data_IF_391569898215
#
_entry.id   IF_391569898215
#
_cell.length_a   1.000
_cell.length_b   1.000
_cell.length_c   1.000
_cell.angle_alpha   90.00
_cell.angle_beta   90.00
_cell.angle_gamma   90.00
#
_symmetry.space_group_name_H-M   'P 1'
#
loop_
_entity.id
_entity.type
_entity.pdbx_description
1 polymer ?
#
# COMPACT_ATOMS: atom_id res chain seq x y z
N UNK A 1 31.04 -2.68 30.12
CA UNK A 1 30.78 -3.38 29.34
C UNK A 1 29.91 -2.73 28.32
N UNK A 2 29.75 -2.73 26.83
CA UNK A 2 29.66 -2.38 25.98
C UNK A 2 28.09 -1.82 25.60
N UNK A 3 27.82 -0.60 24.70
CA UNK A 3 26.41 -0.57 24.37
C UNK A 3 26.38 -0.35 22.87
N UNK A 4 25.80 -0.67 22.49
CA UNK A 4 26.05 -1.38 20.85
C UNK A 4 24.90 -0.55 20.22
N UNK A 5 25.05 0.58 19.38
CA UNK A 5 23.94 1.36 18.42
C UNK A 5 23.99 0.40 17.26
N UNK A 6 22.45 0.23 17.03
CA UNK A 6 22.14 -0.14 15.79
C UNK A 6 21.87 0.82 15.14
N UNK A 7 22.32 1.26 13.68
CA UNK A 7 22.59 2.18 12.72
C UNK A 7 21.60 1.77 11.46
N UNK A 8 20.34 2.66 10.95
CA UNK A 8 20.15 3.21 10.08
C UNK A 8 20.04 2.61 8.87
N UNK A 9 19.19 1.99 7.92
CA UNK A 9 18.76 1.61 6.42
C UNK A 9 19.08 2.68 5.74
N UNK A 10 20.02 2.80 5.06
CA UNK A 10 20.46 3.66 3.99
C UNK A 10 19.65 3.59 2.68
N UNK A 11 18.83 4.37 2.46
CA UNK A 11 17.90 4.43 1.42
C UNK A 11 18.89 4.29 -0.01
N UNK A 12 18.47 3.93 -0.90
CA UNK A 12 18.88 3.50 -2.26
C UNK A 12 18.26 4.61 -3.06
N UNK A 13 19.00 5.79 -4.14
CA UNK A 13 18.26 6.50 -4.93
C UNK A 13 17.76 5.89 -6.14
N UNK A 14 16.64 5.96 -6.75
CA UNK A 14 16.09 5.75 -7.74
C UNK A 14 16.60 6.72 -8.76
N UNK A 15 16.81 5.88 -10.12
CA UNK A 15 17.61 6.28 -11.72
C UNK A 15 15.92 7.13 -12.10
N UNK A 16 15.72 8.53 -12.45
CA UNK A 16 14.09 8.37 -13.54
C UNK A 16 15.08 9.02 -14.51
N UNK A 17 14.44 8.10 -15.28
CA UNK A 17 14.50 7.89 -16.86
C UNK A 17 13.17 9.10 -17.06
N UNK A 18 13.60 10.51 -17.15
CA UNK A 18 12.86 11.49 -17.86
C UNK A 18 12.48 11.51 -19.12
N UNK A 19 11.70 10.97 -20.05
CA UNK A 19 10.89 11.05 -21.22
C UNK A 19 10.89 13.03 -21.59
N UNK A 20 11.82 13.58 -22.52
CA UNK A 20 10.95 14.25 -23.15
C UNK A 20 9.88 14.45 -24.03
N UNK A 21 8.88 15.39 -23.43
CA UNK A 21 7.55 16.23 -24.31
C UNK A 21 7.65 17.45 -24.37
N UNK A 22 7.74 18.04 -25.19
CA UNK A 22 7.39 19.11 -25.65
C UNK A 22 6.28 19.82 -25.56
N UNK A 23 5.35 20.82 -25.11
CA UNK A 23 4.30 21.68 -24.39
C UNK A 23 4.73 23.12 -24.79
N UNK A 24 4.67 23.73 -25.71
CA UNK A 24 4.45 25.06 -25.98
C UNK A 24 3.39 25.50 -26.17
N UNK A 25 2.99 26.33 -24.69
CA UNK A 25 1.91 27.26 -24.68
C UNK A 25 2.14 28.33 -24.06
N UNK A 26 2.75 29.27 -23.63
CA UNK A 26 1.69 30.56 -23.75
C UNK A 26 0.75 30.75 -22.48
N UNK A 27 1.39 31.12 -20.96
CA UNK A 27 1.03 31.90 -20.26
C UNK A 27 1.67 33.04 -19.75
N UNK A 28 1.35 34.84 -20.05
CA UNK A 28 2.05 34.89 -19.50
C UNK A 28 2.62 35.56 -17.94
N UNK A 29 3.68 35.71 -18.05
CA UNK A 29 4.46 36.32 -16.51
C UNK A 29 3.99 37.65 -15.66
N UNK A 30 2.73 37.32 -14.41
CA UNK A 30 3.33 38.15 -13.77
C UNK A 30 3.97 38.35 -12.85
N UNK A 31 4.66 39.51 -13.15
CA UNK A 31 6.02 40.11 -12.10
C UNK A 31 5.54 39.74 -10.26
N UNK A 32 6.42 38.63 -9.92
CA UNK A 32 6.02 38.59 -8.54
C UNK A 32 7.48 39.06 -8.21
N UNK A 33 6.97 40.32 -7.49
CA UNK A 33 8.25 41.24 -6.54
C UNK A 33 8.92 40.42 -5.53
N UNK A 34 9.89 39.36 -5.37
CA UNK A 34 10.70 39.48 -3.79
C UNK A 34 11.36 40.19 -3.43
N UNK A 35 11.22 40.85 -1.91
CA UNK A 35 12.45 41.83 -1.48
C UNK A 35 13.91 40.72 -1.31
N UNK A 36 14.45 41.43 -0.97
CA UNK A 36 16.12 41.35 -0.68
C UNK A 36 15.91 41.23 0.89
N UNK A 37 16.48 39.95 1.89
CA UNK A 37 16.94 40.31 2.89
C UNK A 37 18.14 39.56 2.83
N UNK A 38 19.19 40.28 2.74
CA UNK A 38 20.15 39.00 3.38
C UNK A 38 20.17 38.76 4.70
N UNK A 39 20.61 37.54 5.26
CA UNK A 39 21.45 37.14 6.33
C UNK A 39 22.78 35.90 5.90
N UNK A 40 24.10 36.44 6.12
CA UNK A 40 24.96 35.31 5.14
C UNK A 40 25.04 34.37 7.16
N UNK A 41 24.97 32.48 6.37
CA UNK A 41 25.22 32.10 7.24
C UNK A 41 26.48 31.24 6.89
N UNK A 42 27.63 31.47 7.65
CA UNK A 42 28.99 31.16 7.37
C UNK A 42 29.02 30.02 7.66
N UNK A 43 28.36 28.53 6.97
CA UNK A 43 28.39 27.50 7.14
C UNK A 43 30.18 26.68 7.33
N UNK A 44 30.55 26.24 8.44
CA UNK A 44 32.05 25.98 8.57
C UNK A 44 31.88 24.65 7.38
N UNK A 45 33.19 24.33 6.57
CA UNK A 45 33.12 23.44 6.10
C UNK A 45 33.83 21.76 7.30
N UNK A 46 32.89 21.34 7.72
CA UNK A 46 33.35 20.23 8.79
C UNK A 46 33.72 18.97 6.96
N UNK A 47 34.74 19.08 6.91
CA UNK A 47 34.91 17.50 6.00
C UNK A 47 34.56 16.13 6.89
N UNK A 48 33.70 15.38 6.79
CA UNK A 48 33.49 13.88 7.62
C UNK A 48 34.16 13.74 7.17
N UNK A 49 35.43 12.29 8.06
CA UNK A 49 36.28 11.35 7.36
C UNK A 49 35.76 10.49 7.21
N UNK A 50 36.10 10.33 5.48
CA UNK A 50 36.26 8.89 5.28
C UNK A 50 36.01 7.48 5.90
N UNK A 51 35.17 7.08 5.76
CA UNK A 51 35.03 5.76 5.90
C UNK A 51 35.92 4.87 5.32
N UNK A 52 36.43 4.40 5.85
CA UNK A 52 37.40 2.76 5.36
C UNK A 52 36.93 1.75 4.71
N UNK A 53 36.57 1.82 3.27
CA UNK A 53 36.24 0.24 2.76
C UNK A 53 36.46 -0.47 2.77
N UNK A 54 35.17 -1.48 3.98
CA UNK A 54 35.72 -2.37 4.33
C UNK A 54 36.20 -3.52 3.43
N UNK A 55 37.52 -4.06 3.48
CA UNK A 55 37.78 -5.75 2.20
C UNK A 55 36.78 -6.09 2.07
N UNK A 56 36.74 -6.47 0.94
CA UNK A 56 35.18 -7.38 0.24
C UNK A 56 35.74 -9.03 1.03
N UNK A 57 35.21 -9.46 1.75
CA UNK A 57 35.35 -10.88 2.04
C UNK A 57 35.51 -11.53 1.19
N UNK A 58 36.26 -12.65 0.88
CA UNK A 58 35.93 -13.07 -0.04
C UNK A 58 34.59 -14.50 -0.32
N UNK A 59 34.33 -14.05 -1.44
CA UNK A 59 33.25 -15.38 -2.01
C UNK A 59 33.80 -16.83 -1.06
N UNK A 60 32.48 -17.06 -0.16
CA UNK A 60 32.23 -18.40 0.11
C UNK A 60 32.04 -19.45 -1.46
N UNK A 61 32.53 -20.39 -1.48
CA UNK A 61 32.42 -21.11 -2.88
C UNK A 61 31.38 -21.73 -2.44
N UNK A 62 30.18 -21.72 -3.45
CA UNK A 62 28.87 -22.11 -3.68
C UNK A 62 29.31 -23.51 -3.53
N UNK A 63 28.85 -24.49 -3.16
CA UNK A 63 29.45 -26.34 -3.51
C UNK A 63 27.94 -26.30 -4.47
N UNK A 64 28.21 -27.52 -5.47
CA UNK A 64 27.55 -28.17 -6.21
C UNK A 64 25.56 -28.39 -5.83
N UNK A 65 25.87 -28.92 -5.01
CA UNK A 65 24.46 -29.40 -4.30
C UNK A 65 23.24 -27.71 -4.26
N UNK A 66 24.52 -26.77 -3.62
CA UNK A 66 23.32 -25.32 -3.30
C UNK A 66 23.47 -24.65 -4.70
N UNK A 67 24.14 -24.82 -5.40
CA UNK A 67 23.57 -24.34 -6.70
C UNK A 67 22.56 -25.06 -7.59
N UNK A 68 22.33 -26.67 -7.66
CA UNK A 68 20.65 -26.86 -7.41
C UNK A 68 19.95 -26.90 -7.41
N UNK A 69 19.91 -26.58 -5.61
CA UNK A 69 18.67 -26.46 -5.15
C UNK A 69 18.32 -24.37 -5.40
N UNK A 70 19.23 -23.91 -5.57
CA UNK A 70 19.49 -22.54 -6.07
C UNK A 70 18.56 -22.57 -7.78
N UNK A 71 18.78 -23.49 -8.29
CA UNK A 71 18.51 -23.48 -9.69
C UNK A 71 16.89 -23.87 -9.59
N UNK A 72 16.33 -25.09 -8.98
CA UNK A 72 14.75 -25.83 -8.64
C UNK A 72 13.75 -24.25 -7.82
N UNK A 73 14.71 -23.55 -6.73
CA UNK A 73 13.83 -22.33 -6.35
C UNK A 73 13.41 -21.30 -7.58
N UNK A 74 15.02 -21.00 -8.40
CA UNK A 74 14.61 -20.14 -9.59
C UNK A 74 13.61 -20.24 -10.79
N UNK A 75 13.36 -21.49 -11.08
CA UNK A 75 12.13 -22.34 -11.79
C UNK A 75 10.67 -21.89 -11.52
N UNK A 76 10.75 -22.40 -9.78
CA UNK A 76 9.54 -22.61 -8.92
C UNK A 76 9.09 -20.94 -8.99
N UNK A 77 10.06 -20.25 -8.93
CA UNK A 77 9.45 -18.66 -8.85
C UNK A 77 9.23 -18.13 -10.24
N UNK A 78 9.93 -18.19 -11.56
CA UNK A 78 8.93 -18.17 -12.60
C UNK A 78 8.01 -18.63 -13.15
N UNK A 79 7.81 -19.61 -12.68
CA UNK A 79 6.29 -20.14 -12.76
C UNK A 79 5.36 -19.30 -12.36
N UNK A 80 5.41 -18.45 -11.14
CA UNK A 80 4.39 -18.09 -10.02
C UNK A 80 4.72 -16.75 -10.88
N UNK A 81 6.05 -16.09 -11.49
CA UNK A 81 5.70 -14.74 -12.15
C UNK A 81 4.94 -14.82 -13.37
N UNK A 82 4.78 -16.07 -14.14
CA UNK A 82 3.96 -15.73 -15.04
C UNK A 82 2.67 -16.09 -15.00
N UNK A 83 2.21 -16.73 -13.96
CA UNK A 83 1.01 -16.96 -13.36
C UNK A 83 0.36 -15.35 -13.29
N UNK A 84 1.71 -14.38 -12.26
CA UNK A 84 1.17 -12.89 -12.10
C UNK A 84 0.94 -12.48 -12.58
N UNK A 85 1.28 -12.81 -14.21
CA UNK A 85 1.65 -11.51 -15.50
C UNK A 85 0.61 -11.66 -15.99
N UNK A 86 0.09 -13.03 -16.35
CA UNK A 86 -1.44 -13.51 -16.75
C UNK A 86 -2.56 -13.10 -15.82
N UNK A 87 -2.29 -13.06 -14.75
CA UNK A 87 -3.37 -12.62 -13.84
C UNK A 87 -3.68 -10.98 -14.00
N UNK A 88 -2.41 -10.33 -13.92
CA UNK A 88 -2.23 -8.84 -14.15
C UNK A 88 -3.06 -8.66 -15.36
N UNK A 89 -2.78 -9.19 -16.65
CA UNK A 89 -3.05 -8.72 -17.74
C UNK A 89 -4.34 -8.85 -17.96
N UNK A 90 -5.08 -9.83 -17.24
CA UNK A 90 -6.52 -10.24 -17.35
C UNK A 90 -7.45 -9.49 -16.52
N UNK A 91 -6.83 -8.44 -15.94
CA UNK A 91 -7.18 -7.47 -14.65
C UNK A 91 -8.09 -5.94 -15.57
N UNK A 92 -9.69 -6.11 -15.58
CA UNK A 92 -10.04 -5.23 -16.27
C UNK A 92 -10.44 -3.96 -15.32
N UNK A 93 -9.84 -2.95 -15.31
CA UNK A 93 -10.26 -1.78 -14.46
C UNK A 93 -11.80 -1.19 -14.17
N UNK A 94 -11.76 -1.20 -13.16
CA UNK A 94 -13.33 -0.81 -12.64
C UNK A 94 -13.88 0.88 -13.77
N UNK A 95 -14.51 0.35 -14.32
CA UNK A 95 -15.23 1.57 -15.20
C UNK A 95 -16.56 2.21 -14.88
N UNK A 96 -16.86 2.04 -13.19
CA UNK A 96 -18.16 1.99 -12.69
C UNK A 96 -18.73 3.25 -12.06
N UNK A 97 -19.71 3.86 -11.80
CA UNK A 97 -19.67 5.28 -11.12
C UNK A 97 -19.20 5.77 -10.46
N UNK A 98 -18.17 6.75 -10.10
CA UNK A 98 -17.98 7.28 -8.75
C UNK A 98 -18.82 7.60 -7.83
N UNK A 99 -20.17 8.00 -8.27
CA UNK A 99 -21.25 8.32 -7.12
C UNK A 99 -21.47 7.04 -6.61
N UNK A 100 -21.26 5.93 -6.77
CA UNK A 100 -21.52 4.75 -6.28
C UNK A 100 -21.45 4.58 -4.58
N UNK A 101 -22.78 4.23 -4.16
CA UNK A 101 -22.99 4.31 -2.27
C UNK A 101 -22.85 2.79 -1.98
N UNK A 102 -22.38 2.08 -1.25
CA UNK A 102 -22.26 1.09 -0.42
C UNK A 102 -23.90 0.71 0.30
N UNK A 103 -24.76 -0.14 0.12
CA UNK A 103 -25.99 -0.24 1.01
C UNK A 103 -25.78 -0.05 2.57
N UNK A 104 -25.93 0.87 3.77
CA UNK A 104 -26.62 0.10 4.90
C UNK A 104 -25.36 -1.53 5.64
N UNK A 105 -24.96 -1.06 6.74
CA UNK A 105 -23.92 -2.33 7.15
C UNK A 105 -23.47 -2.88 6.50
N UNK A 106 -23.00 -2.46 5.28
CA UNK A 106 -21.64 -3.28 4.42
C UNK A 106 -20.45 -2.74 5.19
N UNK A 107 -19.63 -4.11 5.11
CA UNK A 107 -18.23 -3.92 5.77
C UNK A 107 -17.26 -3.53 4.55
N UNK A 108 -16.39 -2.58 4.83
CA UNK A 108 -15.56 -2.51 3.68
C UNK A 108 -14.33 -2.46 4.45
N UNK A 109 -13.27 -1.85 3.81
CA UNK A 109 -11.94 -1.54 4.29
C UNK A 109 -10.96 -0.82 3.16
N UNK A 110 -10.15 0.33 3.81
CA UNK A 110 -9.55 1.43 3.46
C UNK A 110 -8.29 0.39 2.25
N UNK A 111 -8.36 0.94 1.17
CA UNK A 111 -7.25 0.76 0.17
C UNK A 111 -5.68 0.18 0.39
N UNK A 112 -5.09 0.94 1.88
CA UNK A 112 -3.93 0.41 2.21
C UNK A 112 -4.12 -0.94 3.29
N UNK A 113 -5.39 -0.97 3.88
CA UNK A 113 -5.92 -2.25 4.73
C UNK A 113 -5.82 -3.24 3.95
N UNK A 114 -6.88 -3.31 2.81
CA UNK A 114 -6.69 -4.34 1.77
C UNK A 114 -5.51 -4.65 1.33
N UNK A 115 -4.72 -4.13 0.43
CA UNK A 115 -3.28 -4.20 0.16
C UNK A 115 -2.79 -5.06 1.17
N UNK A 116 -2.60 -4.32 2.02
CA UNK A 116 -1.57 -5.04 3.63
C UNK A 116 -1.95 -6.58 3.84
N UNK A 117 -3.42 -6.97 4.08
CA UNK A 117 -4.56 -7.57 4.35
C UNK A 117 -3.94 -9.13 4.02
N UNK A 118 -4.26 -8.92 2.62
CA UNK A 118 -5.23 -9.44 1.63
C UNK A 118 -3.63 -10.08 -0.07
N UNK A 119 -2.67 -8.75 0.54
CA UNK A 119 -1.48 -8.75 -0.35
C UNK A 119 -2.00 -8.27 -1.94
N UNK A 120 -2.81 -8.08 -2.19
CA UNK A 120 -3.38 -6.82 -3.32
C UNK A 120 -2.68 -6.04 -3.76
N UNK A 121 -2.53 -5.76 -4.91
CA UNK A 121 -1.91 -4.94 -5.71
C UNK A 121 -2.66 -3.82 -5.82
N UNK A 122 -1.66 -2.56 -5.91
CA UNK A 122 -2.84 -1.41 -6.49
C UNK A 122 -3.80 -1.49 -7.75
N UNK A 123 -2.82 -2.17 -8.69
CA UNK A 123 -3.93 -2.77 -10.02
C UNK A 123 -5.24 -3.25 -10.23
N UNK A 124 -4.59 -4.47 -8.74
CA UNK A 124 -5.70 -5.08 -8.55
C UNK A 124 -7.12 -4.43 -7.64
N UNK A 125 -6.49 -3.60 -6.71
CA UNK A 125 -7.58 -2.94 -6.08
C UNK A 125 -8.26 -1.92 -6.76
N UNK A 126 -8.16 -1.12 -8.14
CA UNK A 126 -8.46 -0.13 -9.21
C UNK A 126 -9.26 -1.42 -9.99
N UNK A 127 -9.34 -2.14 -10.00
CA UNK A 127 -10.45 -3.32 -10.69
C UNK A 127 -11.88 -3.75 -9.63
N UNK A 128 -11.82 -2.79 -8.63
CA UNK A 128 -12.74 -3.57 -7.48
C UNK A 128 -14.13 -2.03 -7.10
N UNK A 129 -14.73 -2.07 -7.43
CA UNK A 129 -16.31 -0.87 -7.33
C UNK A 129 -15.81 -0.63 -5.83
N UNK A 130 -15.51 0.62 -5.80
CA UNK A 130 -15.33 1.34 -4.47
C UNK A 130 -16.36 3.07 -4.77
N UNK A 131 -16.48 3.15 -3.21
CA UNK A 131 -17.00 4.55 -2.60
C UNK A 131 -15.94 4.86 -2.32
N UNK A 132 -15.82 6.49 -3.47
CA UNK A 132 -14.92 8.16 -2.77
C UNK A 132 -15.98 8.72 -2.07
N UNK A 133 -14.96 9.36 -1.36
CA UNK A 133 -15.23 10.27 -0.60
C UNK A 133 -14.89 11.47 -0.89
N UNK A 134 -15.47 12.53 -1.25
CA UNK A 134 -14.98 13.70 -2.30
C UNK A 134 -14.06 14.85 -1.06
N UNK A 135 -13.54 15.38 -1.57
CA UNK A 135 -12.97 16.62 -0.44
C UNK A 135 -12.23 16.44 0.71
N UNK A 136 -12.21 14.89 0.57
CA UNK A 136 -11.18 14.69 2.38
C UNK A 136 -9.68 15.15 1.52
N UNK A 137 -8.93 15.77 2.39
CA UNK A 137 -7.44 15.60 2.05
C UNK A 137 -6.38 15.06 2.17
N UNK A 138 -6.98 13.78 2.02
CA UNK A 138 -6.60 11.97 1.81
C UNK A 138 -7.73 11.87 0.48
N UNK A 139 -7.74 10.98 -0.19
CA UNK A 139 -8.73 10.55 -1.05
C UNK A 139 -9.17 9.11 -0.60
N UNK A 140 -10.04 9.23 0.73
CA UNK A 140 -10.83 8.07 1.05
C UNK A 140 -11.43 6.69 0.30
N UNK A 141 -10.81 6.10 -0.09
CA UNK A 141 -11.97 4.94 -0.92
C UNK A 141 -12.32 3.99 -0.12
N UNK A 142 -12.95 3.26 -0.13
CA UNK A 142 -14.00 2.03 0.83
C UNK A 142 -14.14 0.88 -0.49
N UNK A 143 -13.84 -0.21 -0.05
CA UNK A 143 -13.71 -1.46 -1.05
C UNK A 143 -14.62 -2.56 -0.11
N UNK A 144 -15.58 -3.26 -0.37
CA UNK A 144 -16.32 -3.88 -0.26
C UNK A 144 -15.06 -4.98 0.73
N UNK A 145 -15.60 -5.41 1.71
CA UNK A 145 -14.55 -6.86 2.20
C UNK A 145 -15.01 -8.05 1.55
N UNK A 146 -16.37 -8.38 1.08
CA UNK A 146 -17.04 -9.49 0.09
C UNK A 146 -16.19 -9.71 -0.97
N UNK A 147 -15.67 -8.24 -1.52
CA UNK A 147 -15.34 -8.36 -3.11
C UNK A 147 -13.94 -8.12 -2.75
N UNK A 148 -13.29 -8.02 -2.35
CA UNK A 148 -11.98 -8.11 -1.81
C UNK A 148 -11.08 -9.54 -1.44
N UNK A 149 -12.40 -10.16 -0.41
CA UNK A 149 -12.12 -11.64 -0.66
C UNK A 149 -12.36 -12.34 -1.85
N UNK A 150 -13.36 -12.42 -2.62
CA UNK A 150 -13.30 -12.48 -3.73
C UNK A 150 -12.55 -12.79 -4.84
N UNK A 151 -11.69 -11.47 -4.95
CA UNK A 151 -10.50 -10.99 -5.92
C UNK A 151 -9.60 -11.87 -4.95
N UNK A 152 -9.42 -12.31 -3.65
CA UNK A 152 -8.09 -12.75 -3.10
C UNK A 152 -8.41 -14.13 -3.70
N UNK A 153 -9.56 -14.65 -3.42
CA UNK A 153 -9.75 -16.35 -3.65
C UNK A 153 -9.47 -16.52 -5.19
N UNK A 154 -10.10 -15.60 -6.24
CA UNK A 154 -10.10 -15.88 -7.14
C UNK A 154 -8.20 -16.27 -7.58
N UNK A 155 -7.51 -14.84 -6.94
CA UNK A 155 -5.93 -14.66 -7.44
C UNK A 155 -5.13 -16.54 -6.39
N UNK A 156 -5.93 -16.61 -5.50
CA UNK A 156 -5.18 -18.01 -5.12
C UNK A 156 -5.66 -19.07 -6.12
N UNK A 157 -6.72 -19.46 -6.60
CA UNK A 157 -7.22 -20.38 -7.57
C UNK A 157 -7.09 -19.97 -8.75
N UNK A 158 -6.19 -18.98 -9.12
CA UNK A 158 -5.12 -18.92 -10.85
C UNK A 158 -3.79 -18.82 -10.54
N UNK A 159 -3.71 -19.78 -9.28
CA UNK A 159 -1.94 -19.62 -9.26
C UNK A 159 -0.86 -18.72 -8.92
N UNK A 160 -1.21 -17.68 -8.02
CA UNK A 160 -1.07 -16.41 -8.74
C UNK A 160 -0.63 -15.75 -6.88
N UNK A 161 -1.20 -16.64 -6.17
CA UNK A 161 -0.75 -16.48 -4.95
C UNK A 161 -0.50 -17.62 -4.53
N UNK A 162 0.10 -18.07 -3.17
CA UNK A 162 0.79 -19.19 -2.76
C UNK A 162 -0.49 -19.62 -1.57
N UNK A 163 -0.93 -18.55 -1.07
CA UNK A 163 -2.10 -18.52 0.22
C UNK A 163 -3.01 -17.88 -0.13
N UNK A 164 -3.48 -19.02 0.67
CA UNK A 164 -5.41 -18.39 0.18
C UNK A 164 -5.73 -17.38 1.72
N UNK A 165 -5.76 -16.30 1.92
CA UNK A 165 -5.89 -15.10 2.51
C UNK A 165 -7.70 -14.64 2.62
N UNK A 166 -8.29 -15.74 2.04
CA UNK A 166 -9.58 -15.14 2.11
C UNK A 166 -10.22 -15.52 2.82
N UNK A 167 -10.24 -16.69 3.61
CA UNK A 167 -10.75 -17.66 4.64
C UNK A 167 -10.01 -16.93 5.88
N UNK A 168 -9.05 -16.27 6.09
CA UNK A 168 -8.14 -16.63 7.22
C UNK A 168 -9.39 -15.43 8.69
N UNK A 169 -9.51 -15.66 9.42
CA UNK A 169 -10.25 -14.81 10.27
C UNK A 169 -9.41 -13.54 11.23
N UNK A 170 -7.87 -14.59 10.96
CA UNK A 170 -6.85 -13.27 11.80
C UNK A 170 -6.38 -12.23 11.04
N UNK A 171 -6.27 -12.43 9.53
CA UNK A 171 -6.15 -11.23 8.81
C UNK A 171 -7.40 -10.40 9.33
N UNK A 172 -8.54 -10.91 8.92
CA UNK A 172 -10.09 -9.91 9.54
C UNK A 172 -9.57 -9.06 10.09
N UNK A 173 -9.34 -9.46 11.72
CA UNK A 173 -9.19 -8.42 13.13
C UNK A 173 -8.21 -7.58 12.98
N UNK A 174 -7.16 -7.72 12.30
CA UNK A 174 -6.46 -6.77 12.07
C UNK A 174 -6.05 -6.00 10.80
N UNK A 175 -7.15 -6.22 9.84
CA UNK A 175 -7.21 -5.18 8.54
C UNK A 175 -8.59 -4.06 8.48
N UNK A 176 -8.68 -3.70 10.37
CA UNK A 176 -9.28 -2.38 10.42
C UNK A 176 -10.39 -2.25 9.57
N UNK A 177 -11.25 -3.12 9.73
CA UNK A 177 -12.90 -3.33 8.94
C UNK A 177 -13.71 -2.26 9.86
N UNK A 178 -14.34 -1.36 8.17
CA UNK A 178 -15.03 -0.01 8.67
C UNK A 178 -16.38 -1.12 8.40
N UNK A 179 -17.49 -0.54 9.24
CA UNK A 179 -19.02 -0.89 8.71
C UNK A 179 -19.58 0.44 8.69
N UNK A 180 -20.64 0.41 7.30
CA UNK A 180 -21.32 1.33 7.10
C UNK A 180 -22.69 1.76 8.02
N UNK A 181 -22.48 2.71 8.63
CA UNK A 181 -23.90 2.75 10.20
C UNK A 181 -24.52 3.55 9.19
N UNK A 182 -24.63 5.01 8.71
CA UNK A 182 -25.41 5.75 8.34
C UNK A 182 -25.00 6.69 6.73
N UNK A 183 -26.17 6.97 5.94
CA UNK A 183 -25.98 7.61 4.71
C UNK A 183 -27.15 8.61 4.93
N UNK A 184 -26.50 9.87 5.23
CA UNK A 184 -26.89 11.42 5.44
C UNK A 184 -27.60 12.12 4.01
N UNK A 185 -27.44 11.10 2.96
CA UNK A 185 -27.49 11.56 1.89
C UNK A 185 -26.15 12.38 1.03
N UNK A 186 -24.83 12.26 2.26
CA UNK A 186 -23.67 12.82 1.88
C UNK A 186 -22.71 12.06 1.94
N UNK A 187 -21.55 11.93 1.24
CA UNK A 187 -20.59 11.30 1.39
C UNK A 187 -19.68 11.44 2.27
N UNK A 188 -19.43 11.72 3.16
CA UNK A 188 -18.36 11.54 4.26
C UNK A 188 -18.25 10.32 5.33
N UNK A 189 -16.81 10.80 5.89
CA UNK A 189 -15.74 10.07 7.15
C UNK A 189 -16.52 9.41 7.92
N UNK A 190 -18.04 10.01 8.68
CA UNK A 190 -18.62 9.32 10.08
C UNK A 190 -19.84 8.82 9.29
N UNK A 191 -19.74 8.42 8.39
CA UNK A 191 -20.81 7.11 7.73
C UNK A 191 -20.08 5.64 8.06
N UNK A 192 -18.95 5.59 8.58
CA UNK A 192 -18.19 4.66 8.34
C UNK A 192 -17.36 4.80 9.62
N UNK A 193 -17.93 3.39 10.20
CA UNK A 193 -17.23 3.12 11.80
C UNK A 193 -16.02 1.61 12.10
N UNK A 194 -15.58 2.01 12.78
CA UNK A 194 -14.48 0.89 13.09
C UNK A 194 -15.74 -0.28 13.87
N UNK A 195 -16.33 -1.28 12.95
CA UNK A 195 -17.03 -2.50 13.10
C UNK A 195 -16.56 -3.29 14.39
N UNK A 196 -15.35 -3.18 15.12
CA UNK A 196 -14.95 -3.78 16.44
C UNK A 196 -15.07 -3.30 17.07
N UNK A 197 -14.95 -1.84 17.02
CA UNK A 197 -15.51 -0.48 17.94
C UNK A 197 -17.00 -0.76 17.97
N UNK A 198 -18.04 -0.91 17.83
CA UNK A 198 -19.51 -1.36 17.65
C UNK A 198 -19.52 -2.04 18.51
N UNK A 199 -19.03 -3.27 18.06
CA UNK A 199 -19.00 -4.46 19.41
C UNK A 199 -18.53 -4.37 20.72
N UNK A 200 -17.03 -3.80 20.58
CA UNK A 200 -16.87 -3.76 21.98
C UNK A 200 -18.07 -2.70 23.08
N UNK A 201 -18.25 -1.29 22.40
CA UNK A 201 -19.41 -0.92 22.58
C UNK A 201 -20.70 -1.17 23.35
N UNK A 202 -21.12 -1.83 22.41
CA UNK A 202 -22.56 -3.00 22.83
C UNK A 202 -22.48 -3.87 24.10
N UNK A 203 -21.23 -4.54 23.93
CA UNK A 203 -20.80 -5.28 25.33
C UNK A 203 -20.71 -4.40 26.48
N UNK A 204 -19.94 -3.89 26.58
CA UNK A 204 -19.63 -2.44 27.40
C UNK A 204 -20.86 -1.81 28.24
N UNK A 205 -21.68 -1.48 26.88
CA UNK A 205 -23.02 -0.87 27.50
C UNK A 205 -24.40 -2.24 28.44
N UNK A 206 -24.08 -3.36 27.64
CA UNK A 206 -24.87 -4.71 28.11
C UNK A 206 -24.08 -4.77 29.66
N UNK A 207 -22.97 -5.11 30.10
CA UNK A 207 -22.09 -5.04 31.23
C UNK A 207 -22.78 -3.97 32.16
N UNK A 208 -23.15 -2.63 32.13
CA UNK A 208 -22.93 -1.42 32.65
C UNK A 208 -24.68 -1.47 33.41
N UNK A 209 -25.63 -2.27 32.25
CA UNK A 209 -27.61 -2.46 32.49
C UNK A 209 -27.06 -3.64 33.43
N UNK A 210 -26.28 -4.78 33.87
CA UNK A 210 -26.42 -6.02 34.87
C UNK A 210 -25.85 -5.34 36.09
#
# INVERSE_FOLDING_TARGET
>A
MTRGRFCDFASTPTLYLATLLNFTSILEPTEIQCPPTAQQCVATTQTPPRKKSRDREHKKQVTPEEKEAAKTKRSATEVLQEKKEEWAAGLKPWTGDERMRWPLGTLALFKADAKGAFKLTEAEMLTLPHESIPNSGKSYSYYALSDVKALARRKFLAGASLVDLSADSHVLENAGVQKKHTDNGQRNRGNWGDASTAVRNAVKRARATT
#
